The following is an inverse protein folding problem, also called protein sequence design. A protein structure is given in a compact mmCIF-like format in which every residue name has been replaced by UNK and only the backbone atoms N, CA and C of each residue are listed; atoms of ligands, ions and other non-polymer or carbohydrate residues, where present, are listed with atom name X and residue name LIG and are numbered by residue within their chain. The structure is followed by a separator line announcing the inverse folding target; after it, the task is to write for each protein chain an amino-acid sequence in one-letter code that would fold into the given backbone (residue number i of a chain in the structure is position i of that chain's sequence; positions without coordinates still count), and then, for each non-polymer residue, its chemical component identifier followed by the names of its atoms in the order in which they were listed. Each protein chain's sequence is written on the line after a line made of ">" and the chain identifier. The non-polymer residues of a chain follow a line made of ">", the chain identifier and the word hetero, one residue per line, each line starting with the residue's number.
data_IF_714885728629
#
_entry.id   IF_714885728629
#
_cell.length_a   1.000
_cell.length_b   1.000
_cell.length_c   1.000
_cell.angle_alpha   90.00
_cell.angle_beta   90.00
_cell.angle_gamma   90.00
#
_symmetry.space_group_name_H-M   'P 1'
#
loop_
_entity.id
_entity.type
_entity.pdbx_description
1 polymer ?
#
# COMPACT_ATOMS: atom_id res chain seq x y z
N UNK A 1 -12.10 11.12 -11.03
CA UNK A 1 -12.36 10.08 -11.74
C UNK A 1 -12.38 8.88 -10.87
N UNK A 2 -12.81 8.06 -9.96
CA UNK A 2 -12.17 6.60 -9.28
C UNK A 2 -13.00 5.40 -11.04
N UNK A 3 -12.43 4.81 -11.32
CA UNK A 3 -12.53 3.54 -11.82
C UNK A 3 -13.68 2.91 -11.31
N UNK A 4 -14.75 2.52 -11.80
CA UNK A 4 -15.91 1.93 -11.18
C UNK A 4 -15.01 0.54 -11.63
N UNK A 5 -14.45 -0.20 -10.47
CA UNK A 5 -14.16 -1.89 -10.29
C UNK A 5 -15.55 -2.44 -9.76
N UNK A 6 -15.94 -3.12 -10.33
CA UNK A 6 -16.90 -4.73 -10.14
C UNK A 6 -16.21 -5.78 -9.77
N UNK A 7 -15.86 -6.24 -9.15
CA UNK A 7 -15.80 -8.03 -8.95
C UNK A 7 -16.43 -8.39 -8.99
N UNK A 8 -16.34 -10.23 -10.15
CA UNK A 8 -17.01 -10.79 -10.07
C UNK A 8 -17.11 -11.89 -8.48
N UNK A 9 -18.57 -12.06 -8.09
CA UNK A 9 -18.91 -13.06 -7.09
C UNK A 9 -17.95 -14.30 -7.45
N UNK A 10 -18.31 -14.77 -8.77
CA UNK A 10 -17.25 -16.00 -9.24
C UNK A 10 -15.85 -15.65 -9.12
N UNK A 11 -14.80 -14.65 -8.93
CA UNK A 11 -13.63 -13.96 -8.43
C UNK A 11 -13.41 -14.95 -6.77
N UNK A 12 -14.20 -14.78 -5.97
CA UNK A 12 -14.25 -14.85 -4.69
C UNK A 12 -14.44 -16.01 -4.32
N UNK A 13 -13.23 -16.70 -3.73
CA UNK A 13 -13.57 -18.18 -2.87
C UNK A 13 -13.88 -17.40 -1.04
N UNK A 14 -14.98 -18.46 -0.81
CA UNK A 14 -15.52 -18.08 0.58
C UNK A 14 -15.53 -19.23 1.32
N UNK A 15 -14.72 -19.71 2.55
CA UNK A 15 -14.66 -20.67 3.54
C UNK A 15 -14.99 -20.41 4.58
N UNK A 16 -15.37 -21.05 5.60
CA UNK A 16 -15.99 -21.19 6.52
C UNK A 16 -15.57 -22.32 7.37
N UNK A 17 -15.18 -21.25 8.26
CA UNK A 17 -14.06 -21.98 9.51
C UNK A 17 -14.53 -21.53 10.49
N UNK A 18 -13.87 -22.46 11.58
CA UNK A 18 -14.32 -22.24 12.85
C UNK A 18 -13.30 -20.70 13.76
N UNK A 19 -14.20 -20.09 14.72
CA UNK A 19 -13.83 -18.95 15.15
C UNK A 19 -12.47 -19.14 16.08
N UNK A 20 -11.75 -18.78 15.78
CA UNK A 20 -10.66 -18.76 16.90
C UNK A 20 -10.70 -17.53 18.28
N UNK A 21 -10.59 -18.71 19.23
CA UNK A 21 -10.75 -18.05 20.41
C UNK A 21 -11.46 -18.61 21.60
N UNK A 22 -10.97 -18.66 23.08
CA UNK A 22 -11.42 -19.22 24.20
C UNK A 22 -13.22 -18.49 24.37
N UNK A 23 -13.92 -19.86 23.78
CA UNK A 23 -15.48 -19.39 23.93
C UNK A 23 -16.21 -21.18 23.99
N UNK A 24 -17.06 -20.96 24.99
CA UNK A 24 -17.97 -21.75 24.93
C UNK A 24 -18.46 -22.71 24.42
N UNK A 25 -19.74 -23.22 24.35
CA UNK A 25 -19.65 -24.57 23.75
C UNK A 25 -20.09 -23.95 22.18
N UNK A 26 -20.87 -22.39 22.09
CA UNK A 26 -21.13 -22.51 20.65
C UNK A 26 -19.96 -22.39 19.62
N UNK A 27 -18.86 -21.79 20.38
CA UNK A 27 -17.38 -21.37 19.03
C UNK A 27 -16.92 -22.46 18.41
N UNK A 28 -16.85 -23.40 19.60
CA UNK A 28 -16.47 -25.00 19.13
C UNK A 28 -17.49 -25.74 18.34
N UNK A 29 -18.48 -25.42 17.97
CA UNK A 29 -19.57 -25.99 17.30
C UNK A 29 -20.41 -25.55 15.98
N UNK A 30 -19.92 -23.81 15.86
CA UNK A 30 -20.80 -23.40 14.35
C UNK A 30 -19.14 -22.79 13.58
N UNK A 31 -19.07 -23.26 12.74
CA UNK A 31 -18.41 -22.12 11.73
C UNK A 31 -18.54 -20.94 11.27
N UNK A 32 -18.21 -19.62 11.95
CA UNK A 32 -18.99 -18.65 11.77
C UNK A 32 -17.87 -17.93 11.15
N UNK A 33 -16.52 -18.28 11.33
CA UNK A 33 -15.82 -17.17 11.23
C UNK A 33 -15.55 -17.17 9.19
N UNK A 34 -15.65 -16.39 8.60
CA UNK A 34 -15.44 -16.54 7.17
C UNK A 34 -13.43 -15.58 6.44
N UNK A 35 -13.45 -16.98 5.77
CA UNK A 35 -12.33 -16.73 5.08
C UNK A 35 -12.49 -16.70 3.39
N UNK A 36 -12.08 -15.54 2.87
CA UNK A 36 -12.43 -14.77 1.73
C UNK A 36 -11.50 -15.08 0.90
N UNK A 37 -10.99 -15.70 0.18
CA UNK A 37 -10.00 -15.27 -1.00
C UNK A 37 -9.71 -15.26 -2.22
N UNK A 38 -9.11 -14.14 -2.77
CA UNK A 38 -9.41 -13.35 -4.03
C UNK A 38 -8.29 -13.12 -4.75
N UNK A 39 -8.11 -13.50 -5.97
CA UNK A 39 -7.19 -13.90 -6.92
C UNK A 39 -6.14 -12.81 -7.25
N UNK A 40 -5.79 -11.67 -6.53
CA UNK A 40 -5.44 -10.62 -7.25
C UNK A 40 -4.58 -10.36 -8.55
N UNK A 41 -3.58 -11.19 -8.41
CA UNK A 41 -2.60 -11.17 -10.06
C UNK A 41 -3.58 -11.73 -11.28
N UNK A 42 -4.63 -12.91 -10.79
CA UNK A 42 -5.11 -13.36 -12.27
C UNK A 42 -6.58 -12.41 -12.15
N UNK A 43 -7.18 -11.77 -11.53
CA UNK A 43 -8.02 -10.77 -11.69
C UNK A 43 -8.10 -9.97 -12.79
N UNK A 44 -9.47 -10.28 -13.92
CA UNK A 44 -9.96 -9.71 -14.89
C UNK A 44 -10.11 -8.51 -14.38
N UNK A 45 -11.03 -8.34 -13.64
CA UNK A 45 -12.04 -7.11 -12.93
C UNK A 45 -10.67 -5.59 -12.33
N UNK A 46 -9.54 -6.21 -12.42
CA UNK A 46 -8.62 -5.57 -11.49
C UNK A 46 -7.66 -5.15 -12.97
N UNK A 47 -7.60 -3.25 -12.71
CA UNK A 47 -6.52 -2.88 -13.68
C UNK A 47 -5.07 -3.34 -12.97
N UNK A 48 -4.45 -3.40 -14.20
CA UNK A 48 -2.56 -4.21 -13.29
C UNK A 48 -2.22 -2.97 -12.27
N UNK A 49 -2.29 -1.60 -12.69
CA UNK A 49 -1.81 -0.65 -11.56
C UNK A 49 -2.50 -0.84 -10.05
N UNK A 50 -3.59 -0.89 -10.36
CA UNK A 50 -4.49 -1.21 -9.23
C UNK A 50 -4.16 -2.54 -8.15
N UNK A 51 -3.91 -3.77 -9.14
CA UNK A 51 -3.66 -5.20 -8.76
C UNK A 51 -2.24 -5.01 -8.04
N UNK A 52 -1.03 -4.66 -8.36
CA UNK A 52 0.10 -4.19 -8.00
C UNK A 52 -0.04 -3.43 -6.47
N UNK A 53 -0.77 -2.64 -6.70
CA UNK A 53 -1.02 -1.67 -5.40
C UNK A 53 -1.24 -2.52 -4.66
N UNK A 54 -2.66 -2.98 -4.87
CA UNK A 54 -3.21 -3.88 -3.70
C UNK A 54 -2.33 -5.40 -3.28
N UNK A 55 -1.63 -5.19 -4.10
CA UNK A 55 -0.35 -6.53 -3.47
C UNK A 55 0.37 -5.98 -2.54
N UNK A 56 1.27 -4.75 -3.13
CA UNK A 56 1.98 -4.17 -2.25
C UNK A 56 1.01 -3.64 -1.09
N UNK A 57 -0.03 -3.27 -0.24
CA UNK A 57 -0.80 -2.90 0.74
C UNK A 57 -1.49 -4.12 0.99
N UNK A 58 -1.44 -5.00 1.02
CA UNK A 58 -2.11 -6.38 1.35
C UNK A 58 -0.98 -6.83 2.35
N UNK A 59 0.17 -6.71 1.96
CA UNK A 59 1.22 -6.98 2.65
C UNK A 59 1.19 -9.17 3.44
N UNK A 60 1.28 -9.04 4.70
CA UNK A 60 1.45 -10.11 5.13
C UNK A 60 -0.02 -11.08 4.75
N UNK A 61 -1.15 -10.14 4.40
CA UNK A 61 -2.30 -11.13 4.03
C UNK A 61 -2.45 -11.88 2.73
N UNK A 62 -1.05 -11.84 1.80
CA UNK A 62 -0.78 -12.21 0.52
C UNK A 62 -0.02 -13.10 0.52
N UNK A 63 -0.85 -14.60 -0.09
CA UNK A 63 0.14 -15.59 -0.60
C UNK A 63 0.90 -15.84 -1.88
N UNK A 64 2.24 -16.07 -1.65
CA UNK A 64 3.36 -16.48 -2.62
C UNK A 64 2.53 -16.06 -4.10
N UNK A 65 1.32 -16.77 -4.12
CA UNK A 65 0.52 -17.20 -5.24
C UNK A 65 -0.25 -15.85 -5.90
N UNK A 66 -0.26 -14.51 -5.23
CA UNK A 66 -0.82 -13.43 -5.57
C UNK A 66 -1.84 -13.02 -5.18
N UNK A 67 -2.50 -14.53 -4.27
CA UNK A 67 -3.83 -14.48 -3.71
C UNK A 67 -3.99 -13.38 -2.35
N UNK A 68 -4.97 -13.06 -2.08
CA UNK A 68 -5.40 -11.94 -0.82
C UNK A 68 -6.02 -13.15 0.07
N UNK A 69 -5.92 -13.04 1.27
CA UNK A 69 -6.90 -13.84 2.38
C UNK A 69 -7.15 -12.67 3.10
N UNK A 70 -8.64 -12.44 3.67
CA UNK A 70 -9.10 -11.63 4.69
C UNK A 70 -9.99 -12.66 5.21
N UNK A 71 -9.48 -12.78 6.66
CA UNK A 71 -10.90 -13.49 7.88
C UNK A 71 -11.41 -12.19 8.32
N UNK A 72 -12.66 -13.03 8.65
CA UNK A 72 -13.30 -11.94 9.48
C UNK A 72 -14.17 -13.16 10.39
N UNK A 73 -14.31 -12.60 11.44
CA UNK A 73 -14.81 -13.29 12.66
C UNK A 73 -15.11 -12.27 13.67
N UNK A 74 -15.37 -11.42 13.75
CA UNK A 74 -15.77 -10.00 14.20
C UNK A 74 -17.42 -10.70 14.94
N UNK A 75 -18.36 -11.32 14.34
CA UNK A 75 -19.93 -11.23 14.49
C UNK A 75 -20.52 -12.97 15.30
N UNK A 76 -20.89 -13.02 15.55
CA UNK A 76 -21.50 -14.68 15.94
C UNK A 76 -21.98 -15.36 14.66
N UNK A 77 -22.91 -14.37 13.45
CA UNK A 77 -23.40 -14.92 12.61
C UNK A 77 -22.53 -15.01 11.06
N UNK A 78 -22.56 -15.69 10.45
CA UNK A 78 -21.61 -16.02 9.29
C UNK A 78 -22.26 -15.20 7.98
N UNK A 79 -23.13 -14.84 7.94
CA UNK A 79 -24.05 -14.23 7.17
C UNK A 79 -23.29 -12.61 7.51
N UNK A 80 -22.87 -11.81 8.55
CA UNK A 80 -22.23 -10.81 9.24
C UNK A 80 -20.75 -10.97 8.70
N UNK A 81 -20.08 -12.02 8.61
CA UNK A 81 -18.78 -12.09 8.50
C UNK A 81 -18.41 -12.19 7.05
N UNK A 82 -19.28 -12.70 6.23
CA UNK A 82 -19.45 -12.74 5.33
C UNK A 82 -19.14 -10.94 4.36
N UNK A 83 -20.53 -10.41 4.90
CA UNK A 83 -20.28 -9.29 4.30
C UNK A 83 -19.31 -7.87 5.01
N UNK A 84 -18.98 -8.53 6.27
CA UNK A 84 -17.21 -7.90 6.77
C UNK A 84 -16.45 -8.23 6.13
N UNK A 85 -16.34 -9.51 5.20
CA UNK A 85 -15.24 -9.71 4.77
C UNK A 85 -14.79 -9.12 3.41
N UNK A 86 -16.23 -8.98 3.04
CA UNK A 86 -16.54 -8.42 1.51
C UNK A 86 -16.23 -6.65 1.39
N UNK A 87 -16.66 -6.30 2.44
CA UNK A 87 -16.68 -4.60 2.69
C UNK A 87 -14.78 -4.06 2.91
N UNK A 88 -14.28 -4.82 4.11
CA UNK A 88 -12.92 -5.55 3.90
C UNK A 88 -11.86 -4.97 2.88
N UNK A 89 -12.23 -6.27 1.84
CA UNK A 89 -12.33 -6.49 0.23
C UNK A 89 -12.40 -5.25 -0.70
N UNK A 90 -13.53 -4.81 -0.33
CA UNK A 90 -14.07 -3.30 -1.48
C UNK A 90 -13.21 -1.82 -0.76
N UNK A 91 -12.75 -2.32 0.68
CA UNK A 91 -12.39 -0.87 1.26
C UNK A 91 -10.65 -1.04 0.70
N UNK A 92 -9.75 -2.21 0.70
CA UNK A 92 -8.66 -2.06 0.54
C UNK A 92 -8.26 -1.90 -1.25
N UNK A 93 -9.60 -2.21 -2.20
CA UNK A 93 -9.36 -2.26 -2.98
C UNK A 93 -9.74 -0.56 -3.57
N UNK A 94 -10.94 -0.02 -3.11
CA UNK A 94 -11.31 1.81 -3.61
C UNK A 94 -9.44 2.33 -2.59
N UNK A 95 -8.91 1.80 -1.46
CA UNK A 95 -7.71 2.40 -1.27
C UNK A 95 -6.83 2.42 -2.62
N UNK A 96 -6.47 0.89 -3.36
CA UNK A 96 -5.55 0.60 -4.06
C UNK A 96 -5.84 1.37 -5.38
N UNK A 97 -7.52 1.65 -5.85
CA UNK A 97 -7.54 2.32 -6.96
C UNK A 97 -6.79 3.93 -6.76
N UNK A 98 -7.10 4.55 -5.85
CA UNK A 98 -6.25 5.42 -5.59
C UNK A 98 -5.11 5.94 -5.97
N UNK A 99 -4.77 7.13 -6.98
CA UNK A 99 -3.39 6.72 -8.01
C UNK A 99 -2.27 7.63 -7.04
N UNK A 100 -0.92 7.39 -7.02
CA UNK A 100 0.05 8.06 -6.18
C UNK A 100 0.28 9.15 -6.64
N UNK A 101 0.17 10.84 -5.97
CA UNK A 101 -0.07 11.73 -6.44
C UNK A 101 1.72 11.84 -6.95
N UNK A 102 2.13 12.09 -8.04
CA UNK A 102 3.22 12.11 -9.03
C UNK A 102 4.29 13.11 -7.92
N UNK A 103 5.39 12.73 -7.39
CA UNK A 103 6.17 14.16 -6.83
C UNK A 103 7.23 14.32 -7.78
N UNK A 104 6.45 15.78 -7.78
CA UNK A 104 7.59 16.69 -8.96
C UNK A 104 8.91 17.17 -8.13
N UNK A 105 10.15 17.15 -8.34
CA UNK A 105 11.42 17.65 -8.22
C UNK A 105 11.38 18.73 -7.57
N UNK A 106 11.76 19.40 -6.38
CA UNK A 106 11.74 20.66 -6.45
C UNK A 106 12.88 21.58 -6.79
N UNK A 107 12.83 22.53 -7.30
CA UNK A 107 14.18 23.36 -8.38
C UNK A 107 14.98 23.74 -6.33
N UNK A 108 16.37 23.65 -6.77
CA UNK A 108 17.04 24.23 -5.61
C UNK A 108 16.89 25.91 -5.55
N UNK A 109 16.42 26.06 -4.28
CA UNK A 109 16.45 27.27 -3.41
C UNK A 109 17.08 28.20 -4.05
N UNK A 110 16.70 29.77 -4.55
CA UNK A 110 17.39 30.80 -4.37
C UNK A 110 18.72 31.46 -3.47
N UNK A 111 18.32 31.06 -2.31
CA UNK A 111 18.91 31.20 -1.27
C UNK A 111 20.70 30.02 -1.27
N UNK A 112 20.11 28.77 -1.97
CA UNK A 112 21.13 27.42 -1.98
C UNK A 112 22.13 28.27 -3.04
N UNK A 113 21.39 28.58 -4.41
CA UNK A 113 21.95 29.05 -5.01
C UNK A 113 22.96 30.34 -5.24
N UNK A 114 22.35 31.35 -4.04
CA UNK A 114 23.19 32.57 -3.77
C UNK A 114 24.79 31.85 -3.04
N UNK A 115 24.62 31.07 -1.58
CA UNK A 115 25.51 30.60 -0.72
C UNK A 115 26.56 29.66 -1.98
N UNK A 116 25.84 29.05 -2.70
CA UNK A 116 26.70 28.42 -3.46
C UNK A 116 27.81 29.37 -4.29
N UNK A 117 27.57 30.54 -4.78
CA UNK A 117 28.32 31.68 -5.78
C UNK A 117 28.83 32.25 -4.73
N UNK A 118 28.81 32.80 -3.50
CA UNK A 118 29.42 33.43 -2.48
C UNK A 118 30.58 32.35 -2.13
N UNK A 119 30.17 30.89 -2.12
CA UNK A 119 31.51 30.18 -0.93
C UNK A 119 32.30 29.72 -2.71
N UNK A 120 32.12 29.98 -3.70
CA UNK A 120 33.03 30.02 -5.28
C UNK A 120 33.73 30.73 -4.86
N UNK A 121 33.04 32.23 -4.99
CA UNK A 121 33.70 33.57 -4.76
C UNK A 121 34.76 33.97 -3.86
N UNK A 122 34.66 33.17 -2.33
CA UNK A 122 35.06 33.48 -1.05
C UNK A 122 36.53 32.57 -1.70
N UNK A 123 36.32 30.98 -2.11
CA UNK A 123 37.41 30.11 -2.18
C UNK A 123 38.39 30.67 -3.31
N UNK A 124 38.24 31.12 -4.44
CA UNK A 124 38.32 31.99 -5.05
C UNK A 124 39.57 32.93 -4.84
N UNK A 125 38.98 33.67 -4.06
CA UNK A 125 39.70 34.54 -3.71
C UNK A 125 40.87 34.17 -2.52
N UNK A 126 40.75 33.19 -1.28
CA UNK A 126 41.33 32.41 -0.84
C UNK A 126 43.04 31.93 -1.73
N UNK A 127 42.34 31.14 -3.04
CA UNK A 127 43.43 30.41 -3.44
C UNK A 127 44.26 31.34 -4.56
N UNK A 128 43.22 33.04 -4.58
CA UNK A 128 44.55 33.82 -5.54
C UNK A 128 45.63 34.01 -4.26
N UNK A 129 45.04 34.63 -3.39
CA UNK A 129 46.40 35.09 -2.26
C UNK A 129 47.03 33.90 -1.56
N UNK A 130 47.09 32.26 -2.41
CA UNK A 130 47.93 31.42 -1.93
C UNK A 130 49.06 31.39 -2.47
N UNK A 131 48.11 32.02 -4.32
CA UNK A 131 48.96 31.83 -5.45
C UNK A 131 50.43 33.13 -5.58
N UNK A 132 50.16 34.24 -4.90
CA UNK A 132 51.51 35.37 -4.74
C UNK A 132 52.10 34.79 -3.47
N UNK A 133 52.26 34.16 -3.12
CA UNK A 133 53.95 33.65 -2.19
C UNK A 133 54.39 35.35 -2.51
N UNK A 134 55.65 35.10 -1.49
CA UNK A 134 56.41 36.24 -0.98
C UNK A 134 57.00 36.33 -2.33
N UNK A 135 57.44 37.86 -2.76
CA UNK A 135 58.53 38.22 -4.31
C UNK A 135 59.67 38.14 -2.70
N UNK A 136 60.79 37.71 -2.90
CA UNK A 136 62.08 38.06 -2.63
C UNK A 136 62.52 38.98 -3.47
#
# INVERSE_FOLDING_TARGET
>A
MHPHIAIDEAELEESFVRASGPGGQNVNKLSTAVQLRFDVRRSASLPDAVAVRLMRMAGRRLTAEGVLVIAAQRFRTQERNRADARERLAAMVAEAAVPPTPRRATRPTLASKKRRLESKARRGAVKSLRRSGPEE
#
